data_IF_919227450781
#
_entry.id   IF_919227450781
#
_cell.length_a   1.000
_cell.length_b   1.000
_cell.length_c   1.000
_cell.angle_alpha   90.00
_cell.angle_beta   90.00
_cell.angle_gamma   90.00
#
_symmetry.space_group_name_H-M   'P 1'
#
loop_
_entity.id
_entity.type
_entity.pdbx_description
1 polymer ?
#
# COMPACT_ATOMS: atom_id res chain seq x y z
N UNK A 1 -64.47 10.90 16.88
CA UNK A 1 -63.75 11.52 16.43
C UNK A 1 -62.51 10.22 16.65
N UNK A 2 -61.78 9.53 14.82
CA UNK A 2 -61.19 8.70 15.18
C UNK A 2 -59.66 9.47 14.59
N UNK A 3 -58.31 9.87 15.49
CA UNK A 3 -57.61 10.43 15.50
C UNK A 3 -56.18 9.25 14.49
N UNK A 4 -56.12 9.83 13.44
CA UNK A 4 -55.04 8.81 12.25
C UNK A 4 -53.58 9.82 12.54
N UNK A 5 -52.86 8.44 13.53
CA UNK A 5 -51.57 9.56 13.56
C UNK A 5 -50.35 8.97 11.93
N UNK A 6 -50.17 9.75 11.42
CA UNK A 6 -49.24 9.44 10.30
C UNK A 6 -48.38 9.67 10.93
N UNK A 7 -47.14 9.02 10.83
CA UNK A 7 -45.84 8.62 10.89
C UNK A 7 -45.25 8.83 9.92
N UNK A 8 -44.33 9.55 9.45
CA UNK A 8 -43.34 9.93 8.40
C UNK A 8 -42.24 9.19 8.59
N UNK A 9 -42.14 8.20 7.82
CA UNK A 9 -40.77 7.10 8.07
C UNK A 9 -39.82 7.89 7.15
N UNK A 10 -38.76 8.90 7.67
CA UNK A 10 -37.88 9.77 6.87
C UNK A 10 -36.50 9.18 6.57
N UNK A 11 -36.64 7.87 5.88
CA UNK A 11 -35.57 6.84 5.76
C UNK A 11 -35.12 7.61 5.02
N UNK A 12 -33.36 8.13 5.41
CA UNK A 12 -32.08 9.03 5.44
C UNK A 12 -31.60 7.53 4.61
N UNK A 13 -31.27 6.81 3.74
CA UNK A 13 -30.60 6.26 2.92
C UNK A 13 -29.19 6.58 2.69
N UNK A 14 -28.21 6.89 4.01
CA UNK A 14 -26.68 7.13 3.61
C UNK A 14 -26.44 6.29 2.58
N UNK A 15 -26.19 6.50 1.12
CA UNK A 15 -25.38 5.78 -0.26
C UNK A 15 -23.74 6.31 0.31
N UNK A 16 -23.30 5.12 0.93
CA UNK A 16 -21.86 5.47 1.62
C UNK A 16 -21.27 5.86 0.26
N UNK A 17 -21.49 6.53 -0.14
CA UNK A 17 -20.28 6.87 -1.73
C UNK A 17 -18.97 6.45 -1.49
N UNK A 18 -18.14 5.82 -1.97
CA UNK A 18 -16.88 5.26 -1.79
C UNK A 18 -16.14 6.83 -2.21
N UNK A 19 -15.14 7.35 -1.62
CA UNK A 19 -14.87 8.16 -2.26
C UNK A 19 -13.30 8.29 -2.65
N UNK A 20 -12.94 8.10 -4.36
CA UNK A 20 -11.76 8.10 -5.00
C UNK A 20 -11.05 9.36 -4.53
N UNK A 21 -10.24 8.78 -4.42
CA UNK A 21 -8.74 10.00 -4.25
C UNK A 21 -8.43 9.81 -5.30
N UNK A 22 -7.40 11.06 -5.27
CA UNK A 22 -6.88 11.17 -6.80
C UNK A 22 -5.24 11.82 -6.41
N UNK A 23 -4.64 11.20 -7.05
CA UNK A 23 -3.25 11.97 -7.15
C UNK A 23 -1.61 11.15 -7.63
N UNK A 24 -0.79 12.15 -7.85
CA UNK A 24 0.00 11.66 -8.87
C UNK A 24 1.27 11.51 -7.71
N UNK A 25 1.75 10.01 -7.91
CA UNK A 25 3.10 9.49 -6.80
C UNK A 25 4.51 9.99 -7.22
N UNK A 26 5.16 10.73 -6.76
CA UNK A 26 6.67 10.87 -7.65
C UNK A 26 7.84 10.26 -7.11
N UNK A 27 7.35 10.18 -5.27
CA UNK A 27 8.53 9.17 -5.01
C UNK A 27 8.36 8.40 -3.23
N UNK A 28 9.04 7.98 -2.74
CA UNK A 28 8.70 7.30 -1.31
C UNK A 28 10.76 7.05 -0.99
N UNK A 29 10.13 7.44 0.80
CA UNK A 29 11.84 7.40 1.46
C UNK A 29 11.65 7.23 2.79
N UNK A 30 12.73 6.57 3.20
CA UNK A 30 12.50 6.49 5.13
C UNK A 30 12.45 8.12 5.21
N UNK A 31 11.76 8.09 6.90
CA UNK A 31 11.85 9.35 7.36
C UNK A 31 13.25 9.33 8.04
N UNK A 32 13.66 8.40 8.43
CA UNK A 32 14.89 8.19 9.75
C UNK A 32 15.89 7.24 8.97
N UNK A 33 17.20 7.45 9.20
CA UNK A 33 18.23 6.59 9.39
C UNK A 33 18.27 5.04 10.14
N UNK A 34 19.31 4.46 9.53
CA UNK A 34 19.52 3.35 10.79
C UNK A 34 18.34 1.95 10.48
N UNK A 35 18.92 0.94 11.70
CA UNK A 35 18.18 -0.28 11.37
C UNK A 35 16.74 -0.58 11.31
N UNK A 36 16.63 0.78 11.82
CA UNK A 36 14.80 0.41 12.08
C UNK A 36 14.30 1.60 11.12
N UNK A 37 15.16 2.07 10.36
CA UNK A 37 14.38 3.22 8.93
C UNK A 37 13.26 2.83 8.22
N UNK A 38 13.02 1.34 7.78
CA UNK A 38 12.43 0.62 7.22
C UNK A 38 10.76 1.28 8.52
N UNK A 39 10.62 1.60 9.60
CA UNK A 39 9.31 2.26 10.08
C UNK A 39 8.32 3.34 9.25
N UNK A 40 9.09 3.98 8.86
CA UNK A 40 8.30 5.42 8.69
C UNK A 40 9.10 6.00 7.67
N UNK A 41 7.80 6.17 6.48
CA UNK A 41 8.02 6.55 5.14
C UNK A 41 7.22 7.76 4.45
N UNK A 42 7.95 8.81 4.21
CA UNK A 42 7.30 9.95 3.49
C UNK A 42 6.69 9.52 2.09
N UNK A 43 5.54 9.62 1.95
CA UNK A 43 5.72 9.61 -0.02
C UNK A 43 5.13 11.15 -0.48
N UNK A 44 5.99 11.19 -1.79
CA UNK A 44 5.61 12.71 -2.69
C UNK A 44 4.68 12.15 -3.33
N UNK A 45 3.45 13.13 -3.49
CA UNK A 45 2.38 13.09 -4.48
C UNK A 45 2.56 14.60 -5.33
N UNK A 46 1.85 15.00 -6.15
CA UNK A 46 2.32 16.30 -6.48
C UNK A 46 1.78 17.06 -6.09
N UNK A 47 1.97 18.17 -5.22
CA UNK A 47 1.15 18.96 -4.23
C UNK A 47 1.00 18.38 -3.28
N UNK A 48 0.91 17.45 -2.87
CA UNK A 48 0.52 16.77 -1.14
C UNK A 48 2.02 16.06 -0.95
N UNK A 49 1.80 15.65 0.43
CA UNK A 49 2.65 14.34 0.95
C UNK A 49 1.62 13.52 1.47
N UNK A 50 2.06 12.17 1.80
CA UNK A 50 1.49 11.18 3.00
C UNK A 50 2.48 10.48 3.22
N UNK A 51 2.31 9.57 3.72
CA UNK A 51 2.86 8.73 4.99
C UNK A 51 2.58 7.12 4.91
N UNK A 52 3.50 6.28 5.22
CA UNK A 52 3.44 5.05 5.34
C UNK A 52 4.59 4.64 6.37
N UNK A 53 4.01 3.88 7.68
CA UNK A 53 4.67 3.69 8.98
C UNK A 53 3.93 2.53 9.47
N UNK A 54 4.60 2.12 10.45
CA UNK A 54 3.93 0.83 10.98
C UNK A 54 3.81 1.63 12.45
N UNK A 55 2.37 0.74 13.05
CA UNK A 55 1.84 1.27 13.91
C UNK A 55 2.55 1.11 15.48
N UNK A 56 3.09 -0.35 15.59
CA UNK A 56 3.90 -0.51 16.94
C UNK A 56 5.69 -0.59 16.78
N UNK A 57 6.26 -0.35 17.68
CA UNK A 57 7.66 -0.96 17.84
C UNK A 57 7.98 -2.51 18.08
N UNK A 58 9.19 -2.70 17.93
CA UNK A 58 9.47 -3.98 18.25
C UNK A 58 10.00 -4.68 17.00
N UNK A 59 9.71 -6.11 17.82
CA UNK A 59 9.93 -7.63 16.44
C UNK A 59 9.05 -7.72 15.55
N UNK A 60 7.86 -7.40 15.94
CA UNK A 60 6.08 -7.17 16.01
C UNK A 60 6.06 -6.31 14.76
N UNK A 61 6.52 -4.95 15.21
CA UNK A 61 6.44 -3.86 14.70
C UNK A 61 5.98 -4.12 12.83
N UNK A 62 6.27 -4.85 12.11
CA UNK A 62 5.76 -5.22 9.93
C UNK A 62 4.46 -5.86 10.33
N UNK A 63 4.42 -6.32 11.46
CA UNK A 63 2.78 -6.78 10.99
C UNK A 63 1.57 -5.94 10.64
N UNK A 64 1.70 -4.39 10.88
CA UNK A 64 0.54 -3.56 11.32
C UNK A 64 0.63 -2.26 10.89
N UNK A 65 0.76 -2.00 10.20
CA UNK A 65 0.73 -0.52 9.23
C UNK A 65 -0.41 0.68 8.88
N UNK A 66 0.09 2.20 9.36
CA UNK A 66 -0.88 3.03 8.69
C UNK A 66 -0.22 3.65 7.47
N UNK A 67 -1.00 4.29 6.85
CA UNK A 67 -0.98 5.13 5.60
C UNK A 67 -2.08 6.06 5.99
N UNK A 68 -1.62 7.51 4.90
CA UNK A 68 -2.59 7.82 4.37
C UNK A 68 -1.70 9.77 3.89
N UNK A 69 -3.16 10.28 3.44
CA UNK A 69 -2.82 11.72 2.89
C UNK A 69 -3.77 12.88 3.65
N UNK A 70 -3.16 13.86 4.10
CA UNK A 70 -3.79 14.62 4.87
C UNK A 70 -4.30 14.51 6.30
N UNK A 71 -5.31 14.09 6.11
CA UNK A 71 -6.68 13.84 7.33
C UNK A 71 -7.22 12.28 6.98
N UNK A 72 -7.20 11.66 5.99
CA UNK A 72 -7.41 10.58 5.54
C UNK A 72 -6.29 9.49 5.93
N UNK A 73 -6.78 8.35 6.31
CA UNK A 73 -6.02 7.46 6.54
C UNK A 73 -6.90 6.22 6.53
N UNK A 74 -5.70 5.11 6.48
CA UNK A 74 -5.88 3.78 6.36
C UNK A 74 -4.62 2.76 6.91
N UNK A 75 -5.53 1.50 6.95
CA UNK A 75 -4.14 0.58 7.91
C UNK A 75 -3.98 -0.88 6.87
N UNK A 76 -2.67 -1.32 6.79
CA UNK A 76 -2.70 -2.53 6.81
C UNK A 76 -1.95 -3.85 7.87
N UNK A 77 -2.21 -4.73 7.69
CA UNK A 77 -2.18 -5.96 8.55
C UNK A 77 -1.90 -7.25 8.02
N UNK A 78 -0.93 -8.25 8.77
CA UNK A 78 -1.19 -9.12 8.42
C UNK A 78 -2.11 -10.51 8.58
N UNK A 79 -2.89 -11.15 7.90
CA UNK A 79 -4.45 -11.99 7.90
C UNK A 79 -4.17 -12.93 8.90
N UNK A 80 -2.81 -13.50 9.35
CA UNK A 80 -2.60 -14.72 9.75
C UNK A 80 -0.77 -14.27 10.39
N UNK A 81 -0.86 -15.30 11.88
CA UNK A 81 0.46 -15.30 12.26
C UNK A 81 1.62 -16.37 11.72
N UNK A 82 2.68 -16.48 11.95
CA UNK A 82 3.65 -17.20 11.71
C UNK A 82 4.96 -16.78 10.58
N UNK A 83 5.51 -17.86 10.18
CA UNK A 83 6.59 -17.13 9.82
C UNK A 83 5.92 -17.38 7.84
N UNK A 84 5.21 -17.61 7.53
CA UNK A 84 4.74 -17.51 6.37
C UNK A 84 3.23 -16.38 6.60
N UNK A 85 3.39 -15.56 7.32
CA UNK A 85 2.33 -14.35 8.01
C UNK A 85 2.49 -13.12 6.56
N UNK A 86 3.71 -12.75 5.98
CA UNK A 86 4.41 -11.73 5.55
C UNK A 86 3.59 -11.65 3.96
N UNK A 87 2.71 -13.39 3.63
CA UNK A 87 2.78 -13.42 2.65
C UNK A 87 1.13 -13.08 2.14
N UNK A 88 0.63 -12.64 2.87
CA UNK A 88 -1.26 -12.11 3.22
C UNK A 88 -1.43 -11.12 4.11
N UNK A 89 -2.21 -10.00 3.83
CA UNK A 89 -2.75 -8.76 4.79
C UNK A 89 -3.76 -8.52 3.79
N UNK A 90 -4.41 -7.76 5.12
CA UNK A 90 -5.58 -7.08 4.67
C UNK A 90 -5.52 -5.72 4.62
N UNK A 91 -6.38 -4.70 4.15
CA UNK A 91 -6.14 -3.59 4.36
C UNK A 91 -7.50 -2.50 4.07
N UNK A 92 -7.40 -1.73 4.96
CA UNK A 92 -8.59 -0.94 5.38
C UNK A 92 -8.64 0.60 4.93
N UNK A 93 -9.45 1.23 4.47
CA UNK A 93 -9.47 2.81 4.29
C UNK A 93 -10.91 3.27 4.12
N UNK A 94 -11.38 4.25 4.24
CA UNK A 94 -13.14 4.83 4.28
C UNK A 94 -13.40 4.79 3.09
N UNK A 95 -14.45 3.28 3.60
CA UNK A 95 -15.22 2.90 2.51
C UNK A 95 -14.85 1.69 1.79
N UNK A 96 -13.56 1.72 2.10
CA UNK A 96 -13.45 0.30 1.25
C UNK A 96 -12.21 -0.52 1.76
N UNK A 97 -12.49 -1.71 1.86
CA UNK A 97 -11.54 -3.13 2.56
C UNK A 97 -10.66 -3.91 1.28
N UNK A 98 -9.55 -4.23 1.72
CA UNK A 98 -9.21 -5.09 0.66
C UNK A 98 -8.14 -6.24 1.27
N UNK A 99 -7.35 -7.03 0.04
CA UNK A 99 -6.33 -7.84 0.53
C UNK A 99 -5.25 -7.75 -0.45
N UNK A 100 -3.82 -8.24 0.56
CA UNK A 100 -2.52 -7.67 -0.14
C UNK A 100 -2.17 -9.41 -0.30
N UNK A 101 -1.68 -10.04 -1.31
CA UNK A 101 -1.29 -11.28 -1.19
C UNK A 101 -0.13 -11.60 -2.44
N UNK A 102 1.05 -12.82 -1.94
CA UNK A 102 2.02 -13.31 -3.33
C UNK A 102 0.97 -13.78 -3.93
N UNK A 103 1.53 -14.02 -5.27
CA UNK A 103 0.68 -14.67 -6.40
C UNK A 103 1.03 -15.87 -6.06
N UNK A 104 2.28 -16.20 -5.84
CA UNK A 104 2.78 -17.43 -5.60
C UNK A 104 3.07 -17.58 -4.27
N UNK A 105 3.51 -19.03 -4.07
CA UNK A 105 4.58 -20.05 -2.79
C UNK A 105 5.67 -19.80 -3.20
N UNK A 106 6.40 -19.99 -2.39
CA UNK A 106 8.37 -19.87 -2.31
C UNK A 106 8.88 -18.94 -2.07
N UNK A 107 10.25 -19.07 -2.08
CA UNK A 107 11.07 -18.14 -1.51
C UNK A 107 10.96 -16.80 -2.29
N UNK A 108 10.47 -17.01 -3.58
CA UNK A 108 10.64 -16.21 -4.42
C UNK A 108 9.39 -15.30 -4.69
N UNK A 109 8.63 -15.96 -3.51
CA UNK A 109 7.09 -15.23 -3.73
C UNK A 109 6.90 -13.41 -3.30
N UNK A 110 7.82 -12.84 -2.82
CA UNK A 110 8.12 -11.57 -2.52
C UNK A 110 8.46 -10.90 -3.76
N UNK A 111 8.82 -11.05 -5.23
CA UNK A 111 8.69 -11.03 -6.55
C UNK A 111 7.63 -10.80 -7.25
N UNK A 112 6.12 -11.48 -6.74
CA UNK A 112 4.86 -10.51 -7.29
C UNK A 112 3.67 -10.96 -6.41
N UNK A 113 3.33 -9.69 -6.32
CA UNK A 113 1.90 -9.57 -5.56
C UNK A 113 0.60 -9.14 -6.20
N UNK A 114 -0.71 -9.45 -5.79
CA UNK A 114 -2.07 -8.92 -6.39
C UNK A 114 -2.25 -7.91 -5.28
N UNK A 115 -2.91 -6.83 -4.96
CA UNK A 115 -3.69 -6.07 -4.18
C UNK A 115 -5.12 -5.76 -4.69
N UNK A 116 -5.83 -5.93 -3.70
CA UNK A 116 -7.44 -5.85 -4.45
C UNK A 116 -8.54 -5.48 -3.39
N UNK A 117 -9.41 -4.46 -3.85
CA UNK A 117 -10.07 -4.12 -3.02
C UNK A 117 -11.99 -4.87 -3.33
N UNK A 118 -11.74 -5.76 -4.30
CA UNK A 118 -13.11 -6.51 -4.81
C UNK A 118 -13.75 -6.08 -5.59
N UNK A 119 -13.17 -4.50 -6.08
CA UNK A 119 -13.59 -4.53 -7.44
C UNK A 119 -12.18 -3.40 -8.48
N UNK A 120 -11.23 -3.64 -8.07
CA UNK A 120 -10.38 -3.48 -8.87
C UNK A 120 -9.20 -4.40 -8.39
N UNK A 121 -8.45 -4.42 -9.31
CA UNK A 121 -6.77 -5.67 -8.99
C UNK A 121 -5.50 -4.99 -9.83
N UNK A 122 -4.51 -4.58 -8.53
CA UNK A 122 -3.28 -4.29 -8.97
C UNK A 122 -2.52 -5.10 -8.86
N UNK A 123 -1.94 -5.28 -10.01
CA UNK A 123 -0.59 -6.74 -9.82
C UNK A 123 0.72 -5.96 -10.05
N UNK A 124 1.50 -6.14 -8.69
CA UNK A 124 2.62 -5.86 -8.05
C UNK A 124 3.42 -6.42 -8.60
N UNK A 125 4.57 -6.33 -9.45
CA UNK A 125 6.18 -7.31 -9.58
C UNK A 125 7.37 -6.71 -9.95
N UNK A 126 8.53 -7.56 -9.63
CA UNK A 126 9.84 -6.42 -10.16
C UNK A 126 9.99 -6.90 -11.27
N UNK A 127 10.38 -5.89 -11.29
CA UNK A 127 10.83 -5.77 -13.54
C UNK A 127 11.65 -6.82 -13.67
N UNK A 128 12.45 -7.40 -13.27
CA UNK A 128 13.57 -8.62 -13.72
C UNK A 128 14.01 -9.63 -12.19
N UNK A 129 14.34 -11.04 -12.74
CA UNK A 129 14.39 -11.94 -12.01
C UNK A 129 16.00 -11.72 -11.01
N UNK A 130 16.26 -12.55 -10.16
CA UNK A 130 17.55 -12.44 -9.59
C UNK A 130 17.78 -11.67 -8.02
N UNK A 131 18.51 -11.87 -7.82
CA UNK A 131 18.92 -11.08 -5.50
C UNK A 131 19.23 -9.59 -6.28
N UNK A 132 19.02 -8.79 -7.21
CA UNK A 132 18.81 -7.45 -7.27
C UNK A 132 17.18 -7.61 -7.52
N UNK A 133 16.72 -8.03 -8.12
CA UNK A 133 15.54 -8.02 -8.37
C UNK A 133 14.14 -6.49 -8.07
N UNK A 134 14.78 -6.61 -6.42
CA UNK A 134 14.21 -5.94 -5.69
C UNK A 134 14.22 -4.07 -5.77
N UNK A 135 15.24 -4.09 -6.71
CA UNK A 135 15.66 -2.50 -6.72
C UNK A 135 14.68 -1.93 -8.02
N UNK A 136 13.33 -2.52 -8.42
CA UNK A 136 12.58 -1.96 -10.00
C UNK A 136 11.56 -3.15 -10.05
N UNK A 137 10.44 -2.27 -9.61
CA UNK A 137 9.04 -2.94 -9.52
C UNK A 137 8.14 -1.96 -10.59
N UNK A 138 7.30 -3.11 -10.94
CA UNK A 138 5.90 -2.48 -11.57
C UNK A 138 4.80 -2.21 -11.27
N UNK A 139 3.91 -1.42 -10.98
CA UNK A 139 2.64 -2.04 -10.78
C UNK A 139 1.76 -1.79 -11.12
N UNK A 140 0.72 -2.63 -12.38
CA UNK A 140 -0.38 -2.61 -13.16
C UNK A 140 -1.65 -3.04 -13.12
N UNK A 141 -2.36 -2.11 -13.80
CA UNK A 141 -4.12 -2.07 -13.52
C UNK A 141 -4.83 -1.37 -14.51
N UNK A 142 -6.13 -1.57 -14.49
CA UNK A 142 -6.88 -1.61 -15.68
C UNK A 142 -6.99 -0.04 -16.15
N UNK A 143 -5.87 0.96 -15.15
CA UNK A 143 -6.23 2.32 -15.95
C UNK A 143 -4.78 2.83 -16.02
N UNK A 144 -3.78 2.09 -15.74
CA UNK A 144 -2.35 1.90 -16.45
C UNK A 144 -1.50 1.63 -15.31
N UNK A 145 -0.18 2.15 -15.29
CA UNK A 145 1.01 1.46 -14.55
C UNK A 145 1.57 2.38 -13.94
N UNK A 146 2.16 1.75 -13.11
CA UNK A 146 3.35 2.96 -12.04
C UNK A 146 4.95 1.82 -12.02
N UNK A 147 5.90 2.67 -12.26
CA UNK A 147 7.24 2.29 -12.59
C UNK A 147 7.94 2.98 -11.32
N UNK A 148 8.64 1.87 -10.62
CA UNK A 148 9.19 2.28 -9.18
C UNK A 148 10.38 1.89 -9.56
N UNK A 149 11.40 2.53 -9.28
CA UNK A 149 13.08 2.35 -9.06
C UNK A 149 13.64 2.63 -7.85
N UNK A 150 14.60 2.19 -7.25
CA UNK A 150 15.14 2.77 -6.41
C UNK A 150 16.43 4.11 -7.13
N UNK A 151 16.71 5.06 -5.96
CA UNK A 151 17.34 6.51 -6.54
C UNK A 151 18.68 6.47 -6.43
N UNK A 152 19.44 5.02 -5.78
CA UNK A 152 20.59 5.18 -5.79
C UNK A 152 20.88 3.45 -5.75
N UNK A 153 22.10 2.89 -5.77
CA UNK A 153 22.39 1.41 -5.92
C UNK A 153 23.44 1.42 -4.49
N UNK A 154 23.29 0.17 -4.11
CA UNK A 154 23.79 -0.64 -2.36
C UNK A 154 23.32 -0.97 -1.99
N UNK A 155 23.43 -1.25 -0.34
CA UNK A 155 22.56 -2.38 0.45
C UNK A 155 21.48 -1.45 1.22
N UNK A 156 21.55 0.03 0.85
CA UNK A 156 21.19 0.91 1.39
C UNK A 156 19.83 1.49 0.44
N UNK A 157 20.02 1.03 -0.52
CA UNK A 157 19.11 1.55 -1.65
C UNK A 157 17.68 1.39 -1.42
N UNK A 158 17.34 0.48 -0.39
CA UNK A 158 15.96 0.55 -0.10
C UNK A 158 15.18 1.67 0.41
N UNK A 159 16.42 2.46 1.06
CA UNK A 159 15.72 3.88 1.91
C UNK A 159 14.98 4.59 1.10
N UNK A 160 15.05 4.49 -0.50
CA UNK A 160 14.50 5.58 -1.43
C UNK A 160 14.06 5.71 -2.43
N UNK A 161 13.03 5.76 -3.20
CA UNK A 161 12.29 5.34 -4.76
C UNK A 161 11.65 6.62 -5.13
N UNK A 162 12.43 6.72 -6.61
CA UNK A 162 11.83 7.04 -7.89
C UNK A 162 10.28 7.15 -8.11
N UNK A 163 9.30 7.14 -8.09
CA UNK A 163 8.11 6.64 -8.69
C UNK A 163 7.63 7.21 -10.17
N UNK A 164 7.46 6.67 -11.44
CA UNK A 164 6.54 7.12 -12.85
C UNK A 164 5.62 6.67 -12.93
N UNK A 165 4.55 7.54 -12.43
CA UNK A 165 2.66 7.22 -11.93
C UNK A 165 1.92 7.51 -13.36
N UNK A 166 2.03 6.30 -14.27
CA UNK A 166 1.32 6.81 -15.39
C UNK A 166 -0.17 5.90 -15.14
N UNK A 167 -0.68 6.36 -13.60
CA UNK A 167 -2.07 5.70 -13.46
C UNK A 167 -3.41 7.25 -13.17
N UNK A 168 -3.50 7.63 -13.84
CA UNK A 168 -3.87 9.24 -13.37
C UNK A 168 -5.50 9.04 -12.59
N UNK A 169 -6.33 7.74 -12.58
CA UNK A 169 -7.52 7.56 -12.22
C UNK A 169 -7.87 6.21 -11.47
N UNK A 170 -6.88 6.25 -10.96
CA UNK A 170 -6.39 4.98 -9.94
C UNK A 170 -6.76 6.27 -8.91
N UNK A 171 -7.40 4.77 -7.79
CA UNK A 171 -7.72 5.59 -6.60
C UNK A 171 -6.35 5.22 -5.72
N UNK A 172 -5.95 6.42 -5.29
CA UNK A 172 -4.34 7.41 -4.56
C UNK A 172 -4.32 6.13 -3.14
N UNK A 173 -4.78 5.89 -2.76
CA UNK A 173 -4.93 4.80 -1.43
C UNK A 173 -4.66 3.51 -2.04
N UNK A 174 -5.70 3.11 -3.33
CA UNK A 174 -5.15 1.76 -3.59
C UNK A 174 -3.66 1.33 -3.98
N UNK A 175 -3.08 3.05 -4.82
CA UNK A 175 -2.14 2.97 -5.01
C UNK A 175 -0.90 2.84 -4.10
N UNK A 176 -0.94 3.67 -2.81
CA UNK A 176 -0.06 3.19 -2.04
C UNK A 176 0.06 2.27 -1.12
N UNK A 177 -1.60 1.70 -0.95
CA UNK A 177 -1.14 -0.12 -0.52
C UNK A 177 -0.52 -0.87 -1.67
N UNK A 178 -0.54 -0.49 -3.32
CA UNK A 178 0.29 -1.20 -3.93
C UNK A 178 1.70 -0.84 -3.75
N UNK A 179 2.27 0.04 -3.25
CA UNK A 179 3.45 0.48 -3.27
C UNK A 179 3.92 -0.36 -1.90
N UNK A 180 2.99 -0.32 -1.06
CA UNK A 180 3.41 -1.49 0.35
C UNK A 180 4.40 -2.19 -0.09
N UNK A 181 3.96 -3.85 -1.24
CA UNK A 181 4.24 -4.67 -1.52
C UNK A 181 5.95 -4.28 -2.03
N UNK A 182 6.01 -3.31 -2.43
CA UNK A 182 7.60 -2.74 -3.01
C UNK A 182 8.54 -2.87 -1.91
N UNK A 183 7.99 -1.96 -1.00
CA UNK A 183 8.87 -1.31 0.72
C UNK A 183 9.42 -2.41 1.12
N UNK A 184 7.98 -3.69 1.81
CA UNK A 184 8.01 -4.64 2.48
C UNK A 184 9.37 -5.38 1.86
N UNK A 185 8.99 -5.68 1.05
CA UNK A 185 10.20 -6.42 -0.03
C UNK A 185 11.39 -5.48 -0.37
N UNK A 186 11.96 -4.37 -0.38
CA UNK A 186 12.65 -4.14 -0.76
C UNK A 186 13.59 -3.86 1.02
N UNK A 187 12.97 -3.76 2.15
CA UNK A 187 13.85 -3.97 3.15
C UNK A 187 13.99 -5.14 3.65
N UNK A 188 12.89 -6.69 3.21
CA UNK A 188 12.99 -7.46 4.06
C UNK A 188 14.47 -8.58 2.91
N UNK A 189 13.76 -8.25 1.67
CA UNK A 189 15.07 -9.05 0.35
C UNK A 189 15.77 -8.01 0.02
N UNK A 190 16.66 -7.10 0.46
CA UNK A 190 17.71 -6.18 0.67
C UNK A 190 18.85 -7.46 0.63
N UNK A 191 19.74 -7.19 0.33
CA UNK A 191 21.03 -7.50 1.17
C UNK A 191 21.19 -6.44 2.60
N UNK A 192 22.00 -7.00 3.33
CA UNK A 192 21.60 -6.07 4.89
C UNK A 192 23.02 -5.59 4.98
N UNK A 193 22.93 -4.45 5.35
CA UNK A 193 24.29 -3.40 5.87
C UNK A 193 25.37 -4.06 7.08
#
# INVERSE_FOLDING_TARGET
MKYYFLVFFLLISAAAGSQTFTGELTSIQTVFSGNDAYRDWDISIKGESGFLETIFSGNDAWKNWRFGVGQNNGEISTVFSGSDAWKSWRFSYPGVSGEISTVFSGDDAWKQWTVSDGKSTLRVSTVFGGKDAWLYWTIDGPKGSIRINTTFSGTGAWKSWSISDNMPNEDLFLKIVAIFPCVFSGYYFSPKE
#
